data_IF_274720112842
#
_entry.id   IF_274720112842
#
_cell.length_a   1.000
_cell.length_b   1.000
_cell.length_c   1.000
_cell.angle_alpha   90.00
_cell.angle_beta   90.00
_cell.angle_gamma   90.00
#
_symmetry.space_group_name_H-M   'P 1'
#
loop_
_entity.id
_entity.type
_entity.pdbx_description
1 polymer ?
#
# COMPACT_ATOMS: atom_id res chain seq x y z
N UNK A 1 4.57 10.76 0.25
CA UNK A 1 3.65 9.94 1.36
C UNK A 1 3.51 11.13 2.35
N UNK A 2 1.87 11.18 2.39
CA UNK A 2 1.80 12.24 3.19
C UNK A 2 2.28 11.18 4.71
N UNK A 3 2.73 12.48 5.47
CA UNK A 3 3.15 12.39 7.23
C UNK A 3 1.89 10.78 7.78
N UNK A 4 0.92 11.25 7.35
CA UNK A 4 -0.25 10.46 8.37
C UNK A 4 0.00 8.75 7.81
N UNK A 5 0.27 9.07 6.20
CA UNK A 5 0.28 7.41 5.24
C UNK A 5 1.76 6.76 5.95
N UNK A 6 3.00 7.64 6.38
CA UNK A 6 3.67 7.47 7.21
C UNK A 6 3.84 6.40 8.07
N UNK A 7 3.35 7.40 8.82
CA UNK A 7 2.48 6.85 10.12
C UNK A 7 1.45 5.47 10.16
N UNK A 8 0.78 5.58 9.41
CA UNK A 8 0.19 4.38 9.12
C UNK A 8 1.18 2.73 8.51
N UNK A 9 1.93 3.13 7.73
CA UNK A 9 2.38 2.08 7.37
C UNK A 9 3.74 1.51 8.56
N UNK A 10 4.17 2.37 9.49
CA UNK A 10 4.46 2.47 10.79
C UNK A 10 3.87 1.50 11.67
N UNK A 11 2.48 1.78 11.91
CA UNK A 11 1.66 0.94 12.65
C UNK A 11 1.24 -0.13 12.35
N UNK A 12 0.87 -0.25 10.78
CA UNK A 12 0.71 -1.59 9.98
C UNK A 12 2.21 -2.75 10.34
N UNK A 13 3.02 -1.99 10.09
CA UNK A 13 4.59 -3.06 10.12
C UNK A 13 4.68 -3.36 11.55
N UNK A 14 4.53 -2.74 12.35
CA UNK A 14 4.95 -2.89 14.17
C UNK A 14 3.31 -3.77 14.47
N UNK A 15 2.35 -3.84 13.87
CA UNK A 15 1.43 -4.65 14.41
C UNK A 15 1.63 -5.96 13.97
N UNK A 16 1.91 -6.58 12.40
CA UNK A 16 2.49 -7.47 11.91
C UNK A 16 3.86 -7.82 12.40
N UNK A 17 4.52 -7.08 12.85
CA UNK A 17 5.69 -7.51 13.71
C UNK A 17 5.60 -8.27 15.10
N UNK A 18 4.86 -7.65 15.57
CA UNK A 18 4.24 -8.08 17.33
C UNK A 18 3.14 -9.25 17.08
N UNK A 19 2.71 -9.91 16.22
CA UNK A 19 2.01 -11.33 15.74
C UNK A 19 2.81 -11.94 14.94
N UNK A 20 3.48 -11.34 14.19
CA UNK A 20 4.59 -12.31 13.42
C UNK A 20 5.80 -11.97 13.53
N UNK A 21 6.44 -12.30 14.42
CA UNK A 21 7.99 -11.39 14.72
C UNK A 21 9.09 -12.62 14.01
N UNK A 22 9.05 -13.24 13.47
CA UNK A 22 9.98 -14.01 12.23
C UNK A 22 8.91 -13.59 11.17
N UNK A 23 8.65 -12.67 10.63
CA UNK A 23 8.08 -12.00 8.93
C UNK A 23 9.76 -11.81 8.55
N UNK A 24 9.35 -12.25 7.10
CA UNK A 24 10.63 -12.47 6.11
C UNK A 24 11.09 -10.84 6.28
N UNK A 25 11.91 -10.44 5.76
CA UNK A 25 12.52 -9.01 6.23
C UNK A 25 11.90 -8.38 4.52
N UNK A 26 11.45 -9.32 3.34
CA UNK A 26 10.42 -8.72 2.64
C UNK A 26 9.13 -7.96 2.64
N UNK A 27 8.59 -8.71 3.46
CA UNK A 27 7.00 -8.85 4.30
C UNK A 27 7.17 -7.39 5.06
N UNK A 28 8.40 -7.57 5.95
CA UNK A 28 8.51 -5.88 6.60
C UNK A 28 8.44 -5.12 5.71
N UNK A 29 9.65 -5.05 5.07
CA UNK A 29 9.94 -3.37 4.07
C UNK A 29 8.86 -3.89 3.00
N UNK A 30 7.66 -4.64 2.50
CA UNK A 30 6.42 -4.10 1.78
C UNK A 30 5.38 -3.55 2.86
N UNK A 31 4.81 -4.05 4.02
CA UNK A 31 4.76 -3.57 5.03
C UNK A 31 4.80 -2.13 5.20
N UNK A 32 6.25 -1.84 5.45
CA UNK A 32 6.86 -0.37 5.28
C UNK A 32 5.79 0.65 4.18
N UNK A 33 6.21 -0.13 2.82
CA UNK A 33 6.94 0.70 1.66
C UNK A 33 4.94 0.19 1.09
N UNK A 34 4.10 -0.34 1.18
CA UNK A 34 2.49 -1.25 0.68
C UNK A 34 2.07 0.31 -0.37
N UNK A 35 1.89 1.40 0.65
CA UNK A 35 1.64 2.98 0.71
C UNK A 35 2.50 4.03 -0.17
N UNK A 36 3.75 3.50 -0.46
CA UNK A 36 4.84 4.33 -1.43
C UNK A 36 3.87 5.79 -2.87
N UNK A 37 2.70 4.20 -3.51
CA UNK A 37 2.61 4.34 -4.33
C UNK A 37 1.92 5.58 -4.44
N UNK A 38 1.22 6.43 -3.09
CA UNK A 38 0.55 7.43 -3.15
C UNK A 38 1.37 8.24 -2.96
N UNK A 39 2.79 8.43 -2.86
CA UNK A 39 3.77 9.50 -2.92
C UNK A 39 3.71 10.28 -3.97
N UNK A 40 3.16 9.50 -5.57
CA UNK A 40 3.45 10.33 -6.70
C UNK A 40 2.57 11.71 -6.81
N UNK A 41 1.47 11.60 -6.47
CA UNK A 41 0.26 12.79 -6.17
C UNK A 41 -0.19 12.72 -4.53
N UNK A 42 1.00 13.83 -3.10
CA UNK A 42 -0.03 13.79 -2.44
C UNK A 42 -1.29 14.41 -2.61
N UNK A 43 -2.13 13.97 -1.40
CA UNK A 43 -3.73 14.34 -1.77
C UNK A 43 -3.97 16.01 -1.14
N UNK A 44 -4.77 16.59 -1.35
CA UNK A 44 -5.09 17.60 -0.49
C UNK A 44 -6.41 16.60 0.56
N UNK A 45 -6.27 18.04 1.29
CA UNK A 45 -7.35 17.13 2.71
C UNK A 45 -8.81 16.71 1.69
N UNK A 46 -9.16 18.05 0.73
CA UNK A 46 -10.72 17.69 0.47
C UNK A 46 -10.43 16.38 -0.54
N UNK A 47 -9.69 16.09 -1.45
CA UNK A 47 -9.13 15.07 -2.02
C UNK A 47 -9.16 13.46 -1.22
N UNK A 48 -8.54 13.73 -0.07
CA UNK A 48 -8.39 12.58 1.45
C UNK A 48 -9.67 12.05 1.44
N UNK A 49 -10.61 13.07 2.22
CA UNK A 49 -12.00 13.08 2.21
C UNK A 49 -12.74 12.26 1.11
N UNK A 50 -12.90 12.65 0.30
CA UNK A 50 -14.06 12.06 -0.79
C UNK A 50 -12.80 10.52 -1.40
N UNK A 51 -11.65 10.43 -1.23
CA UNK A 51 -11.37 9.53 -1.51
C UNK A 51 -11.35 7.86 -0.74
N UNK A 52 -11.20 8.45 0.56
CA UNK A 52 -11.48 7.72 1.49
C UNK A 52 -13.44 6.98 1.89
N UNK A 53 -13.88 8.25 1.23
CA UNK A 53 -15.58 7.81 1.17
C UNK A 53 -15.61 6.60 -0.67
N UNK A 54 -14.90 6.78 -0.99
CA UNK A 54 -15.11 6.21 -2.36
C UNK A 54 -14.26 4.72 -2.42
N UNK A 55 -15.04 3.71 -2.36
CA UNK A 55 -14.54 2.41 -2.50
C UNK A 55 -13.80 2.16 -3.82
N UNK A 56 -12.45 1.31 -3.40
CA UNK A 56 -11.28 1.25 -4.43
C UNK A 56 -12.53 0.61 -6.12
N UNK A 57 -13.28 0.26 -5.83
CA UNK A 57 -13.75 -0.71 -7.27
C UNK A 57 -14.62 0.43 -7.92
N UNK A 58 -14.94 1.97 -6.86
CA UNK A 58 -15.39 2.50 -7.93
C UNK A 58 -14.14 3.41 -8.35
N UNK A 59 -13.08 3.85 -7.76
CA UNK A 59 -12.34 4.65 -8.05
C UNK A 59 -11.80 3.81 -9.55
N UNK A 60 -11.75 2.59 -9.43
CA UNK A 60 -10.97 2.01 -10.62
C UNK A 60 -11.51 1.93 -12.32
N UNK A 61 -13.08 2.60 -11.93
CA UNK A 61 -14.25 2.81 -12.74
C UNK A 61 -14.15 4.06 -13.07
N UNK A 62 -13.58 5.13 -12.39
CA UNK A 62 -13.09 6.46 -12.51
C UNK A 62 -11.72 6.85 -12.81
N UNK A 63 -10.56 6.44 -12.56
CA UNK A 63 -9.29 6.57 -12.27
C UNK A 63 -9.08 8.14 -12.90
N UNK A 64 -9.52 9.24 -12.48
CA UNK A 64 -9.13 10.27 -12.66
C UNK A 64 -8.36 11.25 -11.46
N UNK A 65 -7.69 11.73 -11.02
CA UNK A 65 -6.75 12.68 -10.08
C UNK A 65 -6.66 11.69 -8.80
N UNK A 66 -7.14 12.30 -8.13
CA UNK A 66 -6.52 11.77 -6.74
C UNK A 66 -7.26 10.10 -6.61
N UNK A 67 -8.52 9.72 -7.41
CA UNK A 67 -8.89 8.55 -7.75
C UNK A 67 -7.99 7.23 -8.34
N UNK A 68 -7.56 7.96 -9.20
CA UNK A 68 -6.15 7.37 -9.98
C UNK A 68 -5.12 6.62 -8.91
N UNK A 69 -4.54 7.48 -8.46
CA UNK A 69 -3.84 7.18 -7.10
C UNK A 69 -4.51 6.21 -5.96
N UNK A 70 -5.63 6.58 -5.42
CA UNK A 70 -6.21 5.34 -5.02
C UNK A 70 -6.74 4.15 -5.39
N UNK A 71 -6.87 3.94 -6.76
CA UNK A 71 -6.93 2.93 -7.69
C UNK A 71 -5.40 2.07 -8.07
N UNK A 72 -4.71 2.86 -7.77
CA UNK A 72 -3.37 2.35 -8.69
C UNK A 72 -1.76 2.59 -8.16
N UNK A 73 -2.29 3.08 -6.74
CA UNK A 73 -1.00 3.28 -5.18
C UNK A 73 -0.22 1.62 -5.40
N UNK A 74 -1.09 0.74 -5.35
CA UNK A 74 0.07 -0.54 -5.43
C UNK A 74 0.92 -0.76 -6.73
N UNK A 75 -0.03 -0.85 -7.64
CA UNK A 75 1.20 -0.78 -8.96
C UNK A 75 2.06 0.39 -8.94
N UNK A 76 1.59 1.52 -9.00
CA UNK A 76 2.68 2.64 -9.06
C UNK A 76 3.94 2.48 -8.15
N UNK A 77 3.65 2.17 -6.54
CA UNK A 77 4.50 2.02 -5.42
C UNK A 77 5.82 0.57 -5.99
N UNK A 78 5.18 -0.23 -6.80
CA UNK A 78 6.03 -1.30 -7.08
C UNK A 78 6.74 -0.89 -8.12
N UNK A 79 5.93 -0.10 -9.14
CA UNK A 79 7.11 0.31 -10.16
C UNK A 79 8.16 1.40 -9.29
N UNK A 80 7.83 2.50 -8.28
CA UNK A 80 8.60 3.23 -8.08
C UNK A 80 9.96 2.33 -6.87
N UNK A 81 9.66 1.35 -6.60
CA UNK A 81 10.69 -0.23 -5.99
C UNK A 81 11.30 -0.56 -6.95
N UNK A 82 10.80 -1.01 -7.88
CA UNK A 82 11.29 -1.75 -9.02
C UNK A 82 12.31 -0.48 -9.69
N UNK A 83 12.57 0.45 -10.36
CA UNK A 83 13.00 1.78 -10.61
C UNK A 83 14.14 1.99 -9.58
N UNK A 84 13.65 2.22 -7.92
CA UNK A 84 14.63 2.17 -6.68
C UNK A 84 15.99 1.09 -6.68
N UNK A 85 15.55 -0.08 -6.98
CA UNK A 85 16.48 -0.80 -7.37
C UNK A 85 15.96 -2.44 -6.04
N UNK A 86 14.81 -1.96 -5.76
CA UNK A 86 14.28 -2.84 -4.67
C UNK A 86 14.67 -4.45 -4.75
N UNK A 87 14.25 -5.48 -3.72
CA UNK A 87 14.09 -6.15 -4.35
C UNK A 87 12.80 -6.76 -5.15
N UNK A 88 13.14 -7.50 -6.25
CA UNK A 88 11.61 -8.20 -6.65
C UNK A 88 10.39 -8.38 -5.96
N UNK A 89 10.48 -8.68 -4.79
CA UNK A 89 9.87 -9.38 -4.22
C UNK A 89 9.38 -8.52 -3.07
N UNK A 90 9.80 -7.48 -2.52
CA UNK A 90 9.20 -6.07 -2.32
C UNK A 90 8.30 -5.53 -3.15
N UNK A 91 8.58 -5.14 -4.11
CA UNK A 91 7.59 -4.94 -5.45
C UNK A 91 6.47 -5.79 -5.81
N UNK A 92 6.87 -7.23 -5.99
CA UNK A 92 5.66 -7.84 -6.06
C UNK A 92 4.62 -7.91 -5.11
N UNK A 93 5.09 -7.69 -3.68
CA UNK A 93 4.08 -7.78 -2.52
C UNK A 93 3.28 -6.51 -2.30
N UNK A 94 4.22 -5.53 -2.62
CA UNK A 94 3.75 -3.93 -2.91
C UNK A 94 2.43 -3.82 -3.80
N UNK A 95 2.62 -4.93 -5.28
CA UNK A 95 1.84 -4.40 -6.12
C UNK A 95 0.40 -5.41 -5.89
N UNK A 96 0.36 -6.58 -4.83
CA UNK A 96 -0.68 -7.29 -4.74
C UNK A 96 -1.64 -6.92 -3.45
N UNK A 97 -0.93 -5.75 -2.64
CA UNK A 97 -1.21 -5.76 -1.30
C UNK A 97 -2.94 -5.78 -1.16
N UNK A 98 -3.95 -4.76 -2.50
CA UNK A 98 -5.12 -4.89 -2.12
C UNK A 98 -5.63 -6.00 -3.29
N UNK A 99 -4.80 -6.90 -3.52
CA UNK A 99 -5.29 -8.17 -4.41
C UNK A 99 -4.64 -9.15 -4.19
N UNK A 100 -4.43 -10.00 -2.94
CA UNK A 100 -3.91 -10.98 -2.91
C UNK A 100 -3.70 -12.10 -4.06
N UNK A 101 -4.63 -12.67 -4.32
CA UNK A 101 -4.82 -13.71 -4.71
C UNK A 101 -4.69 -14.93 -3.61
N UNK A 102 -3.71 -15.43 -4.58
CA UNK A 102 -3.32 -17.05 -3.56
C UNK A 102 -2.11 -16.72 -3.06
N UNK A 103 -1.21 -15.47 -2.90
CA UNK A 103 0.20 -15.33 -2.51
C UNK A 103 -0.31 -14.77 -0.65
N UNK A 104 -0.01 -15.99 0.22
CA UNK A 104 -0.32 -15.53 1.71
C UNK A 104 0.24 -14.70 2.40
N UNK A 105 1.50 -13.80 2.01
CA UNK A 105 1.90 -12.79 2.34
C UNK A 105 1.36 -11.66 2.03
N UNK A 106 0.91 -11.49 0.92
CA UNK A 106 -0.19 -10.11 0.05
C UNK A 106 -1.57 -10.16 1.09
N UNK A 107 -1.93 -11.58 1.09
CA UNK A 107 -3.32 -11.40 2.12
C UNK A 107 -3.05 -11.37 3.53
N UNK A 108 -1.40 -11.15 3.84
CA UNK A 108 -1.11 -11.34 5.55
C UNK A 108 -1.28 -9.50 5.59
N UNK A 109 -0.39 -9.25 4.44
CA UNK A 109 0.18 -7.41 4.35
C UNK A 109 -1.56 -6.59 3.97
N UNK A 110 -2.37 -7.36 3.29
CA UNK A 110 -4.10 -6.64 3.08
C UNK A 110 -4.51 -6.93 4.34
N UNK A 111 -4.69 -7.99 5.14
CA UNK A 111 -5.55 -8.03 6.55
C UNK A 111 -4.74 -6.96 7.37
N UNK A 112 -3.47 -6.31 7.92
CA UNK A 112 -2.69 -5.37 8.48
C UNK A 112 -3.18 -4.37 7.85
N UNK A 113 -3.39 -4.20 6.52
CA UNK A 113 -3.70 -2.78 6.18
C UNK A 113 -4.78 -2.12 6.60
N UNK A 114 -5.77 -3.51 6.00
CA UNK A 114 -7.53 -2.97 6.71
C UNK A 114 -8.16 -3.04 8.01
N UNK A 115 -6.95 -3.07 9.33
CA UNK A 115 -6.90 -3.33 10.54
C UNK A 115 -6.71 -1.58 11.34
N UNK A 116 -5.49 -1.07 9.96
CA UNK A 116 -5.36 0.64 10.85
C UNK A 116 -6.23 1.32 10.04
#
# INVERSE_FOLDING_TARGET
>A
MDPRDREHACRVTRHLLRDHPAAAPEVVAAALLHDCGKSIRPYRVAERVLVGLCPNRVARLLPLGALSVRAYHPELGAELLARAGARPRVARLVARHHHAGSDPEAALLHHYDDLE
#
